data_IF_019761931747
#
_entry.id   IF_019761931747
#
_cell.length_a   1.000
_cell.length_b   1.000
_cell.length_c   1.000
_cell.angle_alpha   90.00
_cell.angle_beta   90.00
_cell.angle_gamma   90.00
#
_symmetry.space_group_name_H-M   'P 1'
#
loop_
_entity.id
_entity.type
_entity.pdbx_description
1 polymer ?
#
# COMPACT_ATOMS: atom_id res chain seq x y z
N UNK A 1 -6.03 9.24 -30.61
CA UNK A 1 -4.62 9.24 -30.01
C UNK A 1 -4.51 10.47 -29.33
N UNK A 2 -3.51 10.33 -28.43
CA UNK A 2 -2.77 11.16 -27.39
C UNK A 2 -1.66 11.73 -28.33
N UNK A 3 -0.70 12.93 -27.67
CA UNK A 3 0.25 13.62 -28.06
C UNK A 3 1.41 12.40 -28.15
N UNK A 4 1.53 11.29 -27.23
CA UNK A 4 2.56 10.40 -27.16
C UNK A 4 2.53 9.32 -28.37
N UNK A 5 1.14 9.00 -28.71
CA UNK A 5 1.28 7.98 -29.59
C UNK A 5 1.23 8.63 -30.83
N UNK A 6 0.87 9.94 -31.25
CA UNK A 6 1.20 10.67 -32.44
C UNK A 6 2.65 10.67 -32.54
N UNK A 7 3.54 11.07 -31.76
CA UNK A 7 4.91 11.12 -31.51
C UNK A 7 5.47 9.61 -32.25
N UNK A 8 4.48 8.74 -31.29
CA UNK A 8 5.28 7.09 -32.09
C UNK A 8 5.31 6.77 -33.61
N UNK A 9 3.84 7.66 -33.39
CA UNK A 9 2.93 7.06 -34.86
C UNK A 9 4.17 7.53 -35.96
N UNK A 10 4.49 9.40 -36.11
CA UNK A 10 5.37 9.87 -36.61
C UNK A 10 6.94 9.01 -36.60
N UNK A 11 7.91 8.04 -35.97
CA UNK A 11 8.45 7.66 -36.01
C UNK A 11 8.54 6.60 -36.45
N UNK A 12 7.54 5.87 -36.48
CA UNK A 12 6.96 4.60 -37.17
C UNK A 12 7.02 4.61 -38.62
N UNK A 13 6.19 6.17 -39.15
CA UNK A 13 6.00 6.31 -40.39
C UNK A 13 7.52 6.50 -41.18
N UNK A 14 8.58 7.22 -40.17
CA UNK A 14 9.45 7.87 -40.71
C UNK A 14 10.20 6.22 -40.88
N UNK A 15 10.40 5.74 -40.01
CA UNK A 15 11.11 4.01 -40.21
C UNK A 15 10.63 2.99 -41.19
N UNK A 16 9.69 3.35 -41.42
CA UNK A 16 8.85 2.23 -42.60
C UNK A 16 9.03 2.99 -44.18
N UNK A 17 9.38 4.73 -44.31
CA UNK A 17 9.68 5.46 -45.10
C UNK A 17 11.20 5.23 -45.90
N UNK A 18 11.89 4.56 -44.74
CA UNK A 18 13.32 4.37 -44.48
C UNK A 18 14.35 5.14 -43.96
N UNK A 19 14.00 7.25 -44.39
CA UNK A 19 14.59 7.83 -42.94
C UNK A 19 13.74 8.86 -43.09
N UNK A 20 14.96 9.66 -41.75
CA UNK A 20 13.73 10.72 -41.13
C UNK A 20 13.13 11.99 -42.20
N UNK A 21 12.56 12.50 -41.75
CA UNK A 21 11.50 13.73 -42.52
C UNK A 21 12.65 14.97 -41.91
N UNK A 22 13.31 15.44 -42.86
CA UNK A 22 13.82 16.59 -42.06
C UNK A 22 13.68 17.58 -42.99
N UNK A 23 13.30 17.83 -44.47
CA UNK A 23 13.28 18.65 -45.32
C UNK A 23 11.55 18.84 -45.99
N UNK A 24 10.68 19.25 -46.38
CA UNK A 24 9.91 19.68 -46.46
C UNK A 24 9.25 19.08 -48.30
N UNK A 25 10.39 18.77 -49.12
CA UNK A 25 10.39 17.98 -50.02
C UNK A 25 10.56 16.25 -49.48
N UNK A 26 10.78 15.79 -48.05
CA UNK A 26 10.76 14.45 -47.84
C UNK A 26 9.54 14.69 -47.67
N UNK A 27 8.44 15.37 -47.12
CA UNK A 27 6.84 15.41 -47.38
C UNK A 27 6.27 14.85 -48.33
N UNK A 28 6.55 15.55 -49.64
CA UNK A 28 6.56 15.27 -50.82
C UNK A 28 6.32 13.77 -51.31
N UNK A 29 7.57 13.48 -50.81
CA UNK A 29 7.83 11.88 -50.94
C UNK A 29 7.10 11.22 -50.29
N UNK A 30 7.10 11.00 -48.77
CA UNK A 30 6.50 10.22 -48.09
C UNK A 30 4.82 10.59 -48.26
N UNK A 31 3.96 11.64 -48.85
CA UNK A 31 3.17 11.64 -49.78
C UNK A 31 2.89 10.95 -50.75
N UNK A 32 3.24 10.68 -51.69
CA UNK A 32 3.59 9.73 -53.38
C UNK A 32 4.05 8.95 -52.90
N UNK A 33 4.71 8.01 -51.78
CA UNK A 33 5.04 6.84 -51.05
C UNK A 33 3.78 6.28 -50.42
N UNK A 34 3.19 6.78 -49.74
CA UNK A 34 1.41 6.71 -48.72
C UNK A 34 0.47 6.08 -50.07
N UNK A 35 0.62 7.37 -51.12
CA UNK A 35 -0.36 7.15 -52.03
C UNK A 35 0.20 5.59 -53.03
N UNK A 36 1.30 5.26 -53.30
CA UNK A 36 2.27 4.01 -53.77
C UNK A 36 1.48 3.26 -52.87
N UNK A 37 1.93 2.85 -52.03
CA UNK A 37 1.94 1.91 -50.92
C UNK A 37 0.55 1.07 -50.56
N UNK A 38 -0.56 2.25 -50.31
CA UNK A 38 -1.74 1.77 -50.05
C UNK A 38 -3.19 2.62 -50.17
N UNK A 39 -2.80 3.37 -51.55
CA UNK A 39 -3.41 3.99 -52.36
C UNK A 39 -4.35 4.55 -51.38
N UNK A 40 -4.19 5.37 -50.76
CA UNK A 40 -4.63 6.40 -49.63
C UNK A 40 -3.84 8.14 -49.92
N UNK A 41 -4.67 9.09 -50.07
CA UNK A 41 -4.40 10.20 -50.21
C UNK A 41 -4.25 11.06 -48.85
N UNK A 42 -3.09 12.05 -48.41
CA UNK A 42 -3.03 12.50 -47.35
C UNK A 42 -2.71 14.04 -47.68
N UNK A 43 -3.41 15.05 -47.35
CA UNK A 43 -3.40 16.59 -47.27
C UNK A 43 -1.94 16.78 -47.04
N UNK A 44 -0.85 17.48 -48.37
CA UNK A 44 0.30 17.90 -48.32
C UNK A 44 1.01 18.58 -46.89
N UNK A 45 -0.27 19.57 -46.63
CA UNK A 45 -0.54 19.91 -45.18
C UNK A 45 -0.65 19.96 -44.18
N UNK A 46 -1.29 18.66 -43.79
CA UNK A 46 -1.38 18.13 -43.06
C UNK A 46 -0.04 17.45 -42.60
N UNK A 47 0.13 17.13 -43.56
CA UNK A 47 1.83 15.81 -43.16
C UNK A 47 2.84 17.24 -42.88
N UNK A 48 3.16 18.45 -43.04
CA UNK A 48 4.05 19.57 -43.60
C UNK A 48 3.47 19.48 -41.72
N UNK A 49 2.03 19.73 -40.94
CA UNK A 49 1.69 20.10 -39.45
C UNK A 49 2.44 18.88 -38.74
N UNK A 50 2.52 18.16 -39.15
CA UNK A 50 2.42 16.85 -38.10
C UNK A 50 4.16 16.86 -38.25
N UNK A 51 4.65 16.65 -39.02
CA UNK A 51 6.51 16.72 -39.14
C UNK A 51 7.18 17.78 -38.66
N UNK A 52 6.42 19.14 -38.56
CA UNK A 52 7.03 20.17 -37.75
C UNK A 52 7.27 20.94 -39.32
N UNK A 53 6.97 21.39 -39.83
CA UNK A 53 7.25 22.46 -41.40
C UNK A 53 6.26 23.28 -41.06
N UNK A 54 4.93 23.64 -40.31
CA UNK A 54 4.04 24.34 -40.19
C UNK A 54 3.98 23.94 -38.75
N UNK A 55 2.95 25.36 -38.04
CA UNK A 55 2.14 25.22 -36.95
C UNK A 55 1.23 24.15 -36.59
N UNK A 56 1.87 23.46 -35.44
CA UNK A 56 1.26 22.19 -34.94
C UNK A 56 -0.13 22.18 -34.88
N UNK A 57 -1.20 21.49 -35.63
CA UNK A 57 -2.44 21.13 -35.09
C UNK A 57 -2.77 19.48 -34.99
N UNK A 58 -3.03 19.28 -34.35
CA UNK A 58 -3.46 18.08 -34.21
C UNK A 58 -4.19 17.44 -35.64
N UNK A 59 -3.54 15.95 -36.05
CA UNK A 59 -4.16 15.29 -36.81
C UNK A 59 -5.82 14.99 -36.94
N UNK A 60 -6.81 15.56 -37.89
CA UNK A 60 -7.90 14.75 -37.57
C UNK A 60 -7.44 12.61 -37.64
N UNK A 61 -8.67 12.26 -36.56
CA UNK A 61 -8.49 10.77 -36.69
C UNK A 61 -8.42 9.94 -37.75
N UNK A 62 -9.04 10.30 -38.66
CA UNK A 62 -9.21 10.01 -40.53
C UNK A 62 -7.79 9.95 -40.97
N UNK A 63 -6.76 11.13 -40.72
CA UNK A 63 -5.88 10.83 -41.37
C UNK A 63 -4.64 10.30 -40.31
N UNK A 64 -4.64 9.90 -38.85
CA UNK A 64 -4.34 9.08 -38.64
C UNK A 64 -4.57 7.59 -38.28
N UNK A 65 -5.53 7.27 -38.70
CA UNK A 65 -6.29 5.91 -39.68
C UNK A 65 -5.60 5.77 -40.72
N UNK A 66 -5.47 6.72 -41.88
CA UNK A 66 -4.87 6.44 -42.82
C UNK A 66 -3.22 6.47 -42.76
N UNK A 67 -2.53 6.55 -41.70
CA UNK A 67 -1.10 6.55 -41.57
C UNK A 67 -0.97 5.13 -40.93
N UNK A 68 -1.70 4.86 -40.24
CA UNK A 68 -1.87 3.69 -39.58
C UNK A 68 -2.03 2.25 -40.86
N UNK A 69 -2.66 2.61 -41.68
CA UNK A 69 -2.92 1.65 -42.73
C UNK A 69 -1.49 1.13 -43.50
N UNK A 70 -1.39 2.48 -43.31
CA UNK A 70 0.01 2.55 -44.37
C UNK A 70 1.28 1.89 -43.53
N UNK A 71 1.79 2.00 -42.27
CA UNK A 71 1.85 1.28 -41.27
C UNK A 71 1.91 -0.53 -41.51
N UNK A 72 0.46 -0.47 -42.29
CA UNK A 72 0.06 -2.15 -42.33
C UNK A 72 -0.86 -2.58 -41.46
N UNK A 73 -1.69 -1.75 -40.26
CA UNK A 73 -1.84 -2.25 -39.74
C UNK A 73 -3.67 -1.89 -40.17
N UNK A 74 -4.14 -3.24 -39.65
CA UNK A 74 -6.01 -2.44 -39.80
C UNK A 74 -6.73 -1.55 -39.75
N UNK A 75 -5.99 -0.54 -38.22
CA UNK A 75 -6.31 0.56 -37.70
C UNK A 75 -6.01 1.26 -36.67
N UNK A 76 -6.42 2.23 -36.02
CA UNK A 76 -5.85 2.86 -34.76
C UNK A 76 -5.52 1.56 -33.60
N UNK A 77 -6.84 0.92 -33.20
CA UNK A 77 -6.70 0.32 -31.86
C UNK A 77 -5.76 -0.88 -32.30
N UNK A 78 -5.68 -1.61 -33.84
CA UNK A 78 -4.64 -2.61 -33.74
C UNK A 78 -3.18 -2.05 -33.41
N UNK A 79 -2.84 -1.21 -33.96
CA UNK A 79 -1.61 -0.44 -34.00
C UNK A 79 -1.79 0.17 -32.22
N UNK A 80 -2.03 0.65 -32.01
CA UNK A 80 -2.03 1.08 -30.40
C UNK A 80 -1.72 -0.10 -29.25
N UNK A 81 -2.27 -1.34 -29.91
CA UNK A 81 -2.46 -2.60 -28.83
C UNK A 81 -1.08 -3.23 -29.45
N UNK A 82 -0.84 -3.65 -30.34
CA UNK A 82 0.68 -4.13 -30.61
C UNK A 82 1.55 -2.77 -30.38
N UNK A 83 1.60 -1.10 -30.16
CA UNK A 83 2.73 -0.76 -29.66
C UNK A 83 2.76 -0.80 -28.36
N UNK A 84 1.84 -1.23 -27.86
CA UNK A 84 1.42 -0.92 -26.69
C UNK A 84 2.51 -2.31 -25.86
N UNK A 85 2.34 -3.33 -26.97
CA UNK A 85 2.49 -4.50 -26.33
C UNK A 85 4.48 -4.95 -26.56
N UNK A 86 4.42 -4.20 -27.78
CA UNK A 86 5.97 -4.43 -27.93
C UNK A 86 6.68 -3.43 -26.96
N UNK A 87 6.48 -1.78 -26.26
CA UNK A 87 6.78 -1.17 -24.77
C UNK A 87 6.69 -2.52 -24.10
N UNK A 88 5.45 -3.03 -23.40
CA UNK A 88 5.62 -3.86 -22.27
C UNK A 88 6.18 -4.89 -22.36
N UNK A 89 7.30 -5.86 -23.60
CA UNK A 89 7.62 -6.61 -23.77
C UNK A 89 8.82 -6.06 -23.46
N UNK A 90 9.44 -4.90 -24.08
CA UNK A 90 10.58 -4.64 -24.00
C UNK A 90 11.35 -4.03 -22.24
N UNK A 91 10.04 -3.48 -21.67
CA UNK A 91 10.57 -3.61 -20.25
C UNK A 91 10.12 -4.82 -19.36
N UNK A 92 9.25 -5.85 -19.82
CA UNK A 92 9.55 -6.73 -19.34
C UNK A 92 10.52 -7.95 -19.62
N UNK A 93 11.50 -7.48 -20.54
CA UNK A 93 12.87 -8.24 -21.07
C UNK A 93 13.99 -7.54 -20.49
N UNK A 94 14.23 -6.26 -20.24
CA UNK A 94 14.80 -5.22 -19.55
C UNK A 94 14.71 -5.59 -17.91
N UNK A 95 13.71 -5.53 -17.49
CA UNK A 95 13.74 -6.37 -16.23
C UNK A 95 14.34 -7.69 -15.80
N UNK A 96 13.84 -8.34 -16.57
CA UNK A 96 14.44 -10.12 -16.45
C UNK A 96 15.62 -10.10 -16.45
N UNK A 97 16.43 -9.23 -17.41
CA UNK A 97 17.74 -8.93 -17.77
C UNK A 97 18.21 -7.99 -16.35
N UNK A 98 17.64 -7.25 -15.33
CA UNK A 98 18.35 -7.16 -14.11
C UNK A 98 18.16 -8.16 -13.53
N UNK A 99 16.82 -8.34 -13.12
CA UNK A 99 17.05 -10.36 -12.07
C UNK A 99 18.08 -11.58 -12.44
N UNK A 100 18.43 -11.76 -13.94
CA UNK A 100 19.02 -12.60 -13.82
C UNK A 100 20.42 -12.36 -13.82
N UNK A 101 20.86 -11.41 -14.18
CA UNK A 101 22.42 -10.13 -13.77
C UNK A 101 22.56 -10.19 -12.28
N UNK A 102 21.55 -9.83 -11.40
CA UNK A 102 21.25 -9.82 -9.84
C UNK A 102 22.59 -8.64 -9.67
N UNK A 103 22.72 -7.62 -10.65
CA UNK A 103 23.58 -6.29 -9.98
C UNK A 103 22.60 -5.37 -11.35
N UNK A 104 22.64 -4.52 -10.26
CA UNK A 104 22.40 -3.21 -10.84
C UNK A 104 23.15 -1.86 -11.24
N UNK A 105 23.39 -1.74 -12.60
CA UNK A 105 24.56 -0.72 -13.21
C UNK A 105 23.80 0.87 -13.19
N UNK A 106 24.74 1.69 -13.29
CA UNK A 106 23.91 2.82 -13.25
C UNK A 106 23.42 2.90 -14.57
N UNK A 107 23.32 2.25 -16.10
CA UNK A 107 22.45 2.65 -16.83
C UNK A 107 21.24 1.79 -16.41
N UNK A 108 20.82 0.47 -15.38
CA UNK A 108 19.51 0.02 -15.26
C UNK A 108 19.06 1.36 -14.13
N UNK A 109 19.51 2.04 -13.24
CA UNK A 109 19.02 3.17 -12.41
C UNK A 109 18.64 4.38 -13.56
N UNK A 110 18.98 4.45 -14.27
CA UNK A 110 18.83 5.71 -15.27
C UNK A 110 17.43 5.14 -15.88
N UNK A 111 17.47 3.37 -16.66
CA UNK A 111 16.55 3.31 -17.10
C UNK A 111 15.07 2.93 -16.25
N UNK A 112 15.64 2.71 -14.82
CA UNK A 112 13.96 2.70 -14.17
C UNK A 112 13.87 4.20 -13.98
N UNK A 113 14.54 5.30 -13.76
CA UNK A 113 14.50 6.87 -13.66
C UNK A 113 13.00 6.81 -15.01
N UNK A 114 13.53 6.35 -16.31
CA UNK A 114 12.78 7.32 -17.49
C UNK A 114 11.15 5.88 -17.31
N UNK A 115 11.67 5.07 -16.68
CA UNK A 115 9.95 4.30 -16.06
C UNK A 115 9.05 4.57 -15.55
N UNK A 116 9.57 5.32 -14.37
CA UNK A 116 8.93 5.76 -12.96
C UNK A 116 7.11 6.51 -13.50
N UNK A 117 7.01 6.74 -14.63
CA UNK A 117 6.01 7.31 -15.00
C UNK A 117 4.64 6.55 -15.69
N UNK A 118 5.23 5.53 -15.62
CA UNK A 118 4.23 4.11 -16.26
C UNK A 118 3.32 3.90 -15.37
N UNK A 119 2.44 3.28 -15.57
CA UNK A 119 0.91 2.82 -15.14
C UNK A 119 1.21 1.10 -14.52
N UNK A 120 2.70 1.20 -15.06
CA UNK A 120 3.02 -0.86 -14.58
C UNK A 120 4.00 -0.47 -13.63
N UNK A 121 5.00 0.91 -13.73
CA UNK A 121 6.46 0.55 -13.51
C UNK A 121 6.51 -0.14 -11.42
N UNK A 122 5.35 -0.16 -10.48
CA UNK A 122 5.46 -0.75 -9.27
C UNK A 122 5.69 -1.98 -9.48
N UNK A 123 4.86 -2.82 -10.98
CA UNK A 123 5.17 -4.13 -11.05
C UNK A 123 6.46 -4.88 -11.16
N UNK A 124 7.24 -4.02 -12.29
CA UNK A 124 8.47 -4.18 -12.24
C UNK A 124 9.85 -3.72 -11.38
N UNK A 125 9.23 -2.40 -10.52
CA UNK A 125 10.41 -2.34 -9.81
C UNK A 125 9.99 -3.03 -8.46
N UNK A 126 8.70 -3.45 -7.75
CA UNK A 126 8.43 -4.27 -7.03
C UNK A 126 9.44 -5.67 -6.93
N UNK A 127 9.25 -5.93 -8.29
CA UNK A 127 9.64 -7.65 -9.36
C UNK A 127 11.48 -7.56 -8.46
N UNK A 128 11.98 -6.55 -9.01
CA UNK A 128 13.69 -6.24 -8.48
C UNK A 128 13.63 -6.19 -7.30
N UNK A 129 13.37 -5.57 -6.84
CA UNK A 129 13.15 -5.14 -4.89
C UNK A 129 13.57 -6.40 -4.33
N UNK A 130 11.93 -7.21 -4.49
CA UNK A 130 12.28 -8.62 -4.29
C UNK A 130 12.96 -9.73 -4.59
N UNK A 131 13.20 -9.85 -5.90
CA UNK A 131 14.49 -10.68 -6.09
C UNK A 131 16.25 -10.45 -5.63
N UNK A 132 16.32 -8.89 -5.27
CA UNK A 132 17.73 -8.87 -5.28
C UNK A 132 17.18 -8.76 -3.09
N UNK A 133 15.84 -9.22 -2.41
CA UNK A 133 15.82 -9.15 -1.17
C UNK A 133 16.02 -11.08 -1.25
N UNK A 134 15.51 -11.90 -1.90
CA UNK A 134 15.35 -12.90 -1.98
C UNK A 134 17.25 -13.25 -2.18
N UNK A 135 17.87 -12.82 -2.61
CA UNK A 135 19.09 -13.45 -3.40
C UNK A 135 20.36 -12.61 -2.22
N UNK A 136 19.64 -11.63 -0.80
CA UNK A 136 20.54 -11.71 -0.09
C UNK A 136 21.63 -9.88 -0.46
N UNK A 137 21.25 -9.52 -1.88
CA UNK A 137 21.92 -8.53 -2.66
C UNK A 137 21.84 -7.34 -1.74
N UNK A 138 22.20 -7.32 -0.93
CA UNK A 138 21.86 -5.76 0.37
C UNK A 138 22.74 -4.56 -0.36
N UNK A 139 24.11 -4.88 -1.42
CA UNK A 139 25.14 -3.92 -1.74
C UNK A 139 24.19 -3.01 -3.42
N UNK A 140 23.20 -3.99 -4.20
CA UNK A 140 22.38 -3.57 -4.85
C UNK A 140 21.43 -2.66 -4.20
N UNK A 141 20.40 -3.26 -3.37
CA UNK A 141 19.58 -2.65 -2.88
C UNK A 141 19.85 -1.11 -1.85
N UNK A 142 21.28 -1.34 -1.81
CA UNK A 142 21.76 0.32 -1.07
C UNK A 142 21.89 1.56 -2.50
N UNK A 143 22.10 1.30 -3.72
CA UNK A 143 22.55 1.70 -4.93
C UNK A 143 20.91 2.21 -5.13
N UNK A 144 20.16 1.46 -5.01
CA UNK A 144 18.11 1.26 -5.23
C UNK A 144 18.07 2.59 -4.61
N UNK A 145 18.19 2.29 -3.26
CA UNK A 145 17.68 3.34 -2.21
C UNK A 145 18.20 4.71 -1.49
N UNK A 146 19.69 4.44 -2.27
CA UNK A 146 20.44 5.67 -2.35
C UNK A 146 19.75 7.04 -3.10
N UNK A 147 19.35 6.03 -4.24
CA UNK A 147 18.64 7.17 -5.17
C UNK A 147 16.99 7.60 -4.97
N UNK A 148 17.06 8.75 -4.17
CA UNK A 148 15.89 9.29 -3.89
C UNK A 148 14.63 9.47 -5.02
N UNK A 149 15.05 9.82 -6.18
CA UNK A 149 14.54 9.96 -7.75
C UNK A 149 13.46 8.49 -8.01
N UNK A 150 14.00 7.88 -7.40
CA UNK A 150 13.25 6.35 -8.01
C UNK A 150 12.08 6.44 -7.18
N UNK A 151 11.71 6.91 -6.04
CA UNK A 151 10.71 6.93 -5.18
C UNK A 151 9.82 8.04 -5.10
N UNK A 152 9.62 8.72 -6.60
CA UNK A 152 9.07 10.22 -6.28
C UNK A 152 7.73 9.99 -7.41
N UNK A 153 6.91 8.80 -7.07
CA UNK A 153 5.52 8.19 -7.58
C UNK A 153 4.97 8.59 -6.48
N UNK A 154 3.06 8.51 -7.39
CA UNK A 154 2.58 8.45 -6.15
C UNK A 154 2.53 7.64 -5.43
N UNK A 155 1.95 7.93 -3.95
CA UNK A 155 2.19 7.28 -2.52
C UNK A 155 1.32 5.78 -2.76
N UNK A 156 0.03 5.54 -3.44
CA UNK A 156 -0.36 4.21 -3.60
C UNK A 156 0.58 3.31 -3.84
N UNK A 157 1.19 3.61 -4.72
CA UNK A 157 1.97 2.46 -5.50
C UNK A 157 3.77 2.45 -4.76
N UNK A 158 4.14 3.24 -4.10
CA UNK A 158 4.84 3.06 -3.26
C UNK A 158 4.73 2.39 -1.86
N UNK A 159 3.04 2.51 -1.25
CA UNK A 159 2.69 1.08 -0.61
C UNK A 159 2.62 -0.32 -1.01
N UNK A 160 2.05 0.07 -2.33
CA UNK A 160 2.20 -1.42 -2.77
C UNK A 160 3.93 -2.40 -3.11
N UNK A 161 4.85 -1.39 -3.49
CA UNK A 161 5.85 -1.77 -3.62
C UNK A 161 6.36 -1.91 -2.01
N UNK A 162 6.27 -1.28 -1.14
CA UNK A 162 6.34 -1.49 0.59
C UNK A 162 5.89 -2.86 0.66
N UNK A 163 4.51 -3.12 0.51
CA UNK A 163 4.21 -4.25 0.99
C UNK A 163 4.87 -5.66 0.02
N UNK A 164 5.09 -5.38 -1.31
CA UNK A 164 5.54 -6.39 -1.92
C UNK A 164 7.08 -6.82 -0.75
N UNK A 165 7.65 -5.75 -0.72
CA UNK A 165 9.19 -5.77 -0.16
C UNK A 165 8.66 -6.03 1.45
N UNK A 166 8.04 -5.68 1.94
CA UNK A 166 7.55 -6.53 3.34
C UNK A 166 7.50 -7.63 3.47
N UNK A 167 6.62 -8.12 2.62
CA UNK A 167 6.43 -9.93 2.45
C UNK A 167 7.71 -10.84 2.34
N UNK A 168 8.59 -9.95 1.42
CA UNK A 168 9.84 -10.74 0.99
C UNK A 168 10.73 -10.61 2.34
N UNK A 169 10.77 -9.28 3.13
CA UNK A 169 11.72 -9.27 4.34
C UNK A 169 11.33 -10.32 5.40
N UNK A 170 9.93 -11.07 5.51
CA UNK A 170 9.31 -11.90 6.46
C UNK A 170 10.27 -13.64 5.97
N UNK A 171 10.89 -13.51 5.20
CA UNK A 171 11.52 -15.06 4.90
C UNK A 171 13.07 -14.75 5.87
N UNK A 172 13.71 -13.23 6.25
CA UNK A 172 14.56 -13.55 6.72
C UNK A 172 14.90 -13.96 8.08
N UNK A 173 15.45 -15.06 8.27
CA UNK A 173 16.05 -15.55 9.52
C UNK A 173 16.49 -14.23 10.56
N UNK A 174 16.67 -14.64 11.89
CA UNK A 174 17.19 -13.88 12.88
C UNK A 174 18.70 -13.71 12.64
N UNK A 175 19.21 -14.61 12.28
CA UNK A 175 20.90 -14.93 11.94
C UNK A 175 20.84 -13.97 10.92
N UNK A 176 20.04 -13.38 10.06
CA UNK A 176 20.02 -12.62 8.72
C UNK A 176 19.53 -11.37 9.10
N UNK A 177 19.16 -10.76 10.22
CA UNK A 177 18.65 -9.45 10.01
C UNK A 177 19.64 -8.80 10.28
N UNK A 178 20.69 -8.57 10.92
CA UNK A 178 21.83 -7.99 11.27
C UNK A 178 22.17 -7.24 9.48
N UNK A 179 21.86 -8.55 7.89
CA UNK A 179 22.50 -8.02 6.99
C UNK A 179 21.34 -6.67 6.24
N UNK A 180 20.61 -6.75 7.16
CA UNK A 180 19.23 -5.67 6.81
C UNK A 180 20.09 -4.00 7.61
N UNK A 181 20.77 -3.85 8.44
CA UNK A 181 21.37 -2.99 8.88
C UNK A 181 21.71 -2.02 8.23
N UNK A 182 22.47 -2.17 7.11
CA UNK A 182 22.65 -0.81 6.01
C UNK A 182 21.45 -0.31 5.13
N UNK A 183 20.61 -0.94 5.05
CA UNK A 183 19.21 -0.19 4.80
C UNK A 183 18.12 0.53 5.31
N UNK A 184 18.12 -0.09 6.82
CA UNK A 184 17.34 0.56 7.60
C UNK A 184 18.27 1.82 7.87
N UNK A 185 19.66 2.14 7.85
CA UNK A 185 20.14 3.25 7.86
C UNK A 185 20.02 4.32 6.87
N UNK A 186 19.50 3.68 5.68
CA UNK A 186 18.78 4.53 4.55
C UNK A 186 17.36 5.63 4.93
N UNK A 187 17.61 6.74 5.02
CA UNK A 187 16.54 7.50 4.81
C UNK A 187 15.05 7.25 4.01
N UNK A 188 15.63 6.96 2.55
CA UNK A 188 14.40 6.29 1.60
C UNK A 188 13.50 5.33 2.16
N UNK A 189 14.86 4.34 2.12
CA UNK A 189 14.33 2.86 2.38
C UNK A 189 13.29 3.13 3.77
N UNK A 190 13.32 3.70 4.89
CA UNK A 190 12.53 3.90 6.02
C UNK A 190 11.51 4.33 5.96
N UNK A 191 11.30 5.54 5.28
CA UNK A 191 10.26 6.21 4.50
C UNK A 191 8.99 5.98 3.75
N UNK A 192 9.96 4.84 2.52
CA UNK A 192 9.58 4.29 1.59
C UNK A 192 8.49 2.96 1.86
N UNK A 193 9.49 1.98 2.73
CA UNK A 193 9.15 0.89 3.06
C UNK A 193 8.86 0.81 3.79
N UNK A 194 9.70 0.82 4.99
CA UNK A 194 9.64 0.69 7.04
C UNK A 194 8.46 1.65 7.03
N UNK A 195 7.90 2.68 7.39
CA UNK A 195 7.01 3.45 7.60
C UNK A 195 5.75 3.14 6.88
N UNK A 196 5.69 2.80 5.46
CA UNK A 196 4.39 2.96 5.09
C UNK A 196 3.87 1.47 5.19
N UNK A 197 5.21 0.22 5.05
CA UNK A 197 4.27 -1.39 5.33
C UNK A 197 4.72 -1.41 7.28
N UNK A 198 3.56 -0.92 8.09
CA UNK A 198 3.73 -1.82 9.68
C UNK A 198 3.39 -3.33 9.32
N UNK A 199 4.48 -3.89 9.44
CA UNK A 199 3.83 -5.44 9.93
C UNK A 199 3.62 -5.53 11.25
N UNK A 200 2.47 -5.64 11.88
CA UNK A 200 2.67 -6.02 13.41
C UNK A 200 2.12 -7.34 13.41
N UNK A 201 2.48 -8.27 12.42
CA UNK A 201 2.56 -9.86 12.75
C UNK A 201 3.88 -9.90 13.19
N UNK A 202 5.40 -9.29 12.63
CA UNK A 202 6.41 -9.35 12.79
C UNK A 202 7.14 -8.45 13.58
N UNK A 203 6.32 -8.00 14.77
CA UNK A 203 7.00 -6.88 15.64
C UNK A 203 7.99 -7.95 16.44
N UNK A 204 7.61 -8.66 16.70
CA UNK A 204 8.79 -9.61 17.32
C UNK A 204 9.57 -10.39 16.37
N UNK A 205 9.77 -10.58 15.19
CA UNK A 205 10.76 -10.91 14.05
C UNK A 205 11.48 -9.65 13.63
N UNK A 206 11.49 -9.84 11.84
CA UNK A 206 12.42 -9.01 11.25
C UNK A 206 11.74 -7.04 11.14
N UNK A 207 10.69 -7.31 11.54
CA UNK A 207 9.92 -5.35 11.36
C UNK A 207 10.68 -5.14 12.96
N UNK A 208 10.66 -5.58 13.97
CA UNK A 208 10.34 -5.16 15.46
C UNK A 208 11.68 -4.98 15.48
N UNK A 209 12.64 -5.63 14.83
CA UNK A 209 14.40 -5.31 15.33
C UNK A 209 14.88 -4.27 13.85
N UNK A 210 14.26 -4.11 12.77
CA UNK A 210 14.31 -3.02 11.95
C UNK A 210 13.99 -1.61 12.62
N UNK A 211 12.86 -1.61 13.52
CA UNK A 211 12.19 -0.52 14.21
C UNK A 211 13.13 -0.11 15.30
N UNK A 212 13.73 -1.23 16.11
CA UNK A 212 14.30 -0.88 17.26
C UNK A 212 15.87 -0.44 16.58
N UNK A 213 16.56 -1.03 15.49
CA UNK A 213 17.82 -0.52 15.30
C UNK A 213 17.86 0.59 14.60
N UNK A 214 16.62 1.20 13.74
CA UNK A 214 16.46 2.92 13.39
C UNK A 214 16.08 3.52 14.19
N UNK A 215 16.13 3.61 15.98
CA UNK A 215 16.19 4.18 16.76
C UNK A 215 17.61 5.23 16.81
N UNK A 216 18.75 4.54 16.63
CA UNK A 216 20.07 5.33 16.71
C UNK A 216 20.52 6.57 15.21
N UNK A 217 19.63 5.93 13.84
CA UNK A 217 19.99 6.23 13.02
C UNK A 217 18.66 7.46 12.51
N UNK A 218 17.24 8.10 13.48
CA UNK A 218 16.77 8.78 13.20
C UNK A 218 17.02 10.29 13.38
N UNK A 219 17.02 11.24 12.69
CA UNK A 219 16.60 12.82 13.54
C UNK A 219 15.48 13.42 13.30
N UNK A 220 14.45 13.03 12.32
CA UNK A 220 13.38 13.61 12.16
C UNK A 220 12.13 13.33 13.18
N UNK A 221 11.60 14.55 14.19
CA UNK A 221 10.82 14.71 15.06
C UNK A 221 9.44 13.40 14.73
N UNK A 222 8.90 13.64 13.36
CA UNK A 222 7.94 12.83 12.98
C UNK A 222 8.11 10.90 12.87
N UNK A 223 9.65 10.72 12.41
CA UNK A 223 10.13 9.18 12.57
C UNK A 223 10.42 8.60 13.57
N UNK A 224 10.79 9.86 14.64
CA UNK A 224 10.73 9.25 16.19
C UNK A 224 9.39 9.04 17.05
N UNK A 225 8.54 10.02 16.80
CA UNK A 225 7.42 9.57 16.72
C UNK A 225 6.66 8.63 16.42
N UNK A 226 6.64 8.18 15.30
CA UNK A 226 6.31 7.08 14.17
C UNK A 226 6.93 5.41 15.39
N UNK A 227 8.19 5.65 15.40
CA UNK A 227 9.58 4.53 15.67
C UNK A 227 8.89 4.26 16.90
N UNK A 228 8.86 5.25 18.14
CA UNK A 228 8.61 5.24 19.20
C UNK A 228 6.89 4.73 19.69
N UNK A 229 5.97 5.04 18.97
CA UNK A 229 4.59 4.83 19.48
C UNK A 229 4.28 3.43 18.62
N UNK A 230 4.92 2.44 17.38
CA UNK A 230 5.31 1.11 17.18
C UNK A 230 5.73 0.44 18.03
N UNK A 231 7.17 0.89 18.65
CA UNK A 231 7.22 0.00 19.89
C UNK A 231 7.00 -0.23 21.19
N UNK A 232 6.03 1.38 21.71
CA UNK A 232 4.75 1.00 22.39
C UNK A 232 3.93 0.13 22.57
N UNK A 233 3.10 0.45 21.27
CA UNK A 233 2.30 -0.65 20.95
C UNK A 233 2.54 -1.99 20.90
N UNK A 234 3.84 -2.24 20.45
CA UNK A 234 4.27 -3.64 20.79
C UNK A 234 4.70 -4.42 22.00
N UNK A 235 5.05 -2.84 22.99
CA UNK A 235 5.42 -3.14 24.27
C UNK A 235 3.32 -3.79 24.95
N UNK A 236 2.93 -2.81 24.72
CA UNK A 236 1.55 -3.31 25.01
C UNK A 236 0.80 -4.67 24.54
N UNK A 237 0.75 -4.57 23.26
CA UNK A 237 0.03 -6.09 22.81
C UNK A 237 1.10 -7.17 23.24
N UNK A 238 2.41 -7.02 23.84
CA UNK A 238 3.43 -8.01 24.66
C UNK A 238 2.86 -8.40 26.06
N UNK A 239 2.19 -7.55 26.61
CA UNK A 239 1.77 -8.06 28.02
C UNK A 239 2.73 -7.20 29.22
N UNK A 240 3.82 -6.39 28.26
CA UNK A 240 5.08 -5.40 29.15
C UNK A 240 4.63 -4.18 29.53
N UNK A 241 4.51 -4.32 30.85
CA UNK A 241 4.65 -2.41 31.49
C UNK A 241 5.69 -1.41 30.98
N UNK A 242 6.83 -2.10 30.41
CA UNK A 242 7.53 -1.26 30.45
C UNK A 242 7.27 -0.51 29.31
N UNK A 243 6.91 1.06 29.43
CA UNK A 243 6.60 1.88 28.30
C UNK A 243 6.88 2.91 28.63
N UNK A 244 7.35 3.80 27.33
CA UNK A 244 7.64 5.19 27.65
C UNK A 244 6.90 6.31 27.05
N UNK A 245 6.43 7.09 28.23
CA UNK A 245 5.82 8.37 28.26
C UNK A 245 6.04 8.95 27.05
N UNK A 246 5.03 8.89 26.42
CA UNK A 246 5.01 9.90 25.00
C UNK A 246 3.91 10.97 25.14
N UNK A 247 3.74 11.03 26.07
CA UNK A 247 2.89 12.38 26.47
C UNK A 247 2.94 13.87 25.75
N UNK A 248 4.77 14.12 25.80
CA UNK A 248 5.41 15.43 25.65
C UNK A 248 5.97 15.28 24.50
N UNK A 249 5.25 14.53 23.03
CA UNK A 249 6.49 14.10 22.09
C UNK A 249 5.38 15.18 21.38
N UNK A 250 6.16 15.93 20.23
CA UNK A 250 5.36 17.03 19.72
C UNK A 250 4.85 16.22 18.07
N UNK A 251 3.38 16.64 18.11
CA UNK A 251 2.78 16.39 16.52
C UNK A 251 3.02 16.72 15.95
N UNK A 252 3.33 16.46 14.49
CA UNK A 252 3.67 17.22 13.24
C UNK A 252 2.39 17.95 13.04
N UNK A 253 2.42 19.43 12.71
CA UNK A 253 1.21 20.16 12.38
C UNK A 253 0.52 19.10 11.00
N UNK A 254 1.49 18.46 10.19
CA UNK A 254 0.65 17.91 9.22
C UNK A 254 0.97 16.68 9.18
N UNK A 255 0.23 16.07 10.23
CA UNK A 255 0.60 14.75 10.59
C UNK A 255 -0.15 13.84 9.63
N UNK A 256 0.26 12.65 9.47
CA UNK A 256 -0.51 11.53 8.58
C UNK A 256 -1.66 11.07 9.07
N UNK A 257 -2.81 10.88 8.77
CA UNK A 257 -4.43 10.25 9.59
C UNK A 257 -3.76 9.00 9.99
N UNK A 258 -3.08 7.85 9.52
CA UNK A 258 -2.98 6.93 10.63
C UNK A 258 -1.92 7.25 11.65
N UNK A 259 -0.49 8.14 11.66
CA UNK A 259 0.11 8.77 12.63
C UNK A 259 -0.43 8.84 13.99
N UNK A 260 -1.16 9.90 13.24
CA UNK A 260 -2.26 10.58 14.10
C UNK A 260 -2.71 9.55 14.65
N UNK A 261 -3.40 9.04 14.25
CA UNK A 261 -4.67 7.67 15.18
C UNK A 261 -3.89 6.98 16.26
N UNK A 262 -2.80 6.54 15.64
CA UNK A 262 -1.74 5.61 16.56
C UNK A 262 -1.36 6.17 17.74
N UNK A 263 -1.49 7.75 17.46
CA UNK A 263 -0.89 8.49 18.49
C UNK A 263 -2.10 8.96 19.85
N UNK A 264 -3.28 8.64 19.13
CA UNK A 264 -5.15 8.83 19.52
C UNK A 264 -4.52 7.58 20.43
N UNK A 265 -4.76 6.56 19.79
CA UNK A 265 -4.43 5.37 20.25
C UNK A 265 -3.92 4.63 21.42
N UNK A 266 -2.71 5.26 21.09
CA UNK A 266 -1.35 5.31 22.24
C UNK A 266 -2.48 5.75 23.15
N UNK A 267 -2.58 7.12 23.05
CA UNK A 267 -3.22 8.05 24.58
C UNK A 267 -4.43 7.28 25.09
N UNK A 268 -5.35 6.56 24.51
CA UNK A 268 -6.22 5.89 25.28
C UNK A 268 -5.90 4.92 26.00
N UNK A 269 -4.71 3.90 25.51
CA UNK A 269 -4.16 2.95 25.88
C UNK A 269 -3.59 3.11 27.25
N UNK A 270 -2.66 4.15 27.13
CA UNK A 270 -1.49 4.64 28.56
C UNK A 270 -2.52 5.79 29.27
N UNK A 271 -3.23 6.00 29.13
CA UNK A 271 -3.94 7.29 30.31
C UNK A 271 -4.64 6.65 31.39
N UNK A 272 -4.41 7.08 32.55
CA UNK A 272 -5.35 7.08 34.09
C UNK A 272 -7.07 6.95 33.47
N UNK A 273 -7.52 5.93 34.14
CA UNK A 273 -8.80 5.95 34.44
C UNK A 273 -9.54 7.55 33.90
N UNK A 274 -9.13 8.77 35.15
CA UNK A 274 -9.72 9.48 35.19
C UNK A 274 -9.57 10.77 33.99
N UNK A 275 -9.02 10.55 32.93
CA UNK A 275 -8.48 11.45 31.64
C UNK A 275 -9.37 11.06 30.03
N UNK A 276 -9.89 9.83 30.54
CA UNK A 276 -10.31 8.60 29.20
C UNK A 276 -11.11 9.70 28.06
N UNK A 277 -12.53 10.13 29.01
CA UNK A 277 -13.54 10.09 28.27
C UNK A 277 -13.45 11.89 27.69
N UNK A 278 -12.23 12.65 28.42
CA UNK A 278 -11.95 14.13 28.11
C UNK A 278 -10.74 13.77 26.69
N UNK A 279 -10.59 12.51 26.89
CA UNK A 279 -9.16 12.66 25.90
C UNK A 279 -10.36 12.40 24.65
N UNK A 280 -10.48 11.18 24.61
CA UNK A 280 -11.92 10.70 23.69
C UNK A 280 -12.79 11.75 22.76
N UNK A 281 -13.62 12.76 24.01
CA UNK A 281 -14.34 13.95 23.34
C UNK A 281 -12.96 15.25 22.29
N UNK A 282 -12.08 15.05 23.17
CA UNK A 282 -10.88 16.22 22.44
C UNK A 282 -10.12 15.34 20.79
N UNK A 283 -10.41 13.82 20.53
CA UNK A 283 -10.09 13.19 19.66
C UNK A 283 -11.27 13.33 18.62
N UNK A 284 -12.63 13.25 19.18
CA UNK A 284 -14.02 13.47 18.15
C UNK A 284 -13.43 14.80 17.79
N UNK A 285 -13.44 15.88 18.40
CA UNK A 285 -13.84 17.32 17.81
C UNK A 285 -12.15 17.17 17.07
N UNK A 286 -11.32 17.49 17.23
CA UNK A 286 -9.98 17.03 16.13
C UNK A 286 -9.98 16.77 14.90
N UNK A 287 -11.30 15.49 14.81
CA UNK A 287 -11.48 14.61 13.82
C UNK A 287 -11.86 15.55 12.33
N UNK A 288 -12.95 16.50 12.81
CA UNK A 288 -13.11 17.48 11.74
C UNK A 288 -12.26 17.78 10.97
N UNK A 289 -11.26 17.88 11.53
CA UNK A 289 -9.73 18.49 10.70
C UNK A 289 -9.06 17.10 9.63
N UNK A 290 -9.36 16.28 10.22
CA UNK A 290 -8.63 15.49 9.16
C UNK A 290 -9.14 14.83 7.92
N UNK A 291 -8.51 14.55 6.82
CA UNK A 291 -8.49 14.19 5.55
C UNK A 291 -9.18 12.80 5.31
N UNK A 292 -8.47 11.99 5.87
CA UNK A 292 -8.77 10.43 5.91
C UNK A 292 -9.42 10.08 7.51
N UNK A 293 -10.65 10.22 7.45
CA UNK A 293 -11.08 9.77 8.61
C UNK A 293 -11.21 7.73 8.33
N UNK A 294 -11.50 7.41 7.32
CA UNK A 294 -11.44 5.94 7.26
C UNK A 294 -9.99 5.38 7.96
N UNK A 295 -8.74 5.62 7.54
CA UNK A 295 -7.51 5.34 7.80
C UNK A 295 -7.03 5.59 9.30
N UNK A 296 -7.71 7.30 10.10
CA UNK A 296 -7.73 7.57 11.49
C UNK A 296 -8.20 6.18 12.53
N UNK A 297 -9.67 6.11 12.10
CA UNK A 297 -10.36 5.55 13.08
C UNK A 297 -9.96 3.93 13.16
N UNK A 298 -9.53 3.42 12.04
CA UNK A 298 -8.93 2.08 11.72
C UNK A 298 -7.83 1.63 12.86
N UNK A 299 -6.65 3.15 13.41
CA UNK A 299 -5.27 2.55 14.06
C UNK A 299 -6.80 3.11 15.81
N UNK A 300 -7.22 3.90 15.68
CA UNK A 300 -8.36 3.81 17.37
C UNK A 300 -9.32 3.02 17.52
N UNK A 301 -10.23 2.32 17.01
CA UNK A 301 -11.21 0.74 16.99
C UNK A 301 -10.31 0.44 17.68
N UNK A 302 -9.46 -1.00 17.44
CA UNK A 302 -8.69 -1.67 18.15
C UNK A 302 -8.20 -1.42 19.36
N UNK A 303 -7.73 -0.45 19.77
CA UNK A 303 -7.26 0.32 21.16
C UNK A 303 -8.70 0.50 22.24
N UNK A 304 -9.78 1.04 21.14
CA UNK A 304 -10.92 0.69 22.12
C UNK A 304 -11.70 -0.54 22.26
N UNK A 305 -11.40 -1.71 21.60
CA UNK A 305 -11.88 -2.97 21.66
C UNK A 305 -10.30 -2.98 22.34
N UNK A 306 -9.82 -3.64 22.47
CA UNK A 306 -8.57 -3.82 23.72
C UNK A 306 -9.05 -3.30 25.43
N UNK A 307 -9.75 -1.99 25.52
CA UNK A 307 -9.89 -1.67 26.60
C UNK A 307 -11.68 -1.73 26.97
N UNK A 308 -12.08 -2.67 26.01
CA UNK A 308 -13.51 -2.74 26.24
C UNK A 308 -14.49 -1.78 26.14
N UNK A 309 -13.80 -0.49 25.67
CA UNK A 309 -14.81 0.33 25.44
C UNK A 309 -15.72 0.53 23.87
N UNK A 310 -16.36 -0.43 24.22
CA UNK A 310 -17.22 -0.75 23.12
C UNK A 310 -18.59 0.48 23.00
N UNK A 311 -18.96 0.71 23.90
CA UNK A 311 -19.95 2.43 23.56
C UNK A 311 -19.47 3.10 22.32
N UNK A 312 -18.14 3.48 23.32
CA UNK A 312 -17.30 4.64 22.17
C UNK A 312 -17.12 4.28 20.49
N UNK A 313 -16.77 2.84 20.37
CA UNK A 313 -17.09 2.28 19.06
C UNK A 313 -17.81 2.28 18.29
N UNK A 314 -19.18 2.30 19.07
CA UNK A 314 -20.58 2.55 18.81
C UNK A 314 -21.01 3.81 18.13
N UNK A 315 -20.01 4.88 19.35
CA UNK A 315 -20.24 6.52 18.76
C UNK A 315 -19.58 6.70 17.32
N UNK A 316 -18.58 6.13 17.26
CA UNK A 316 -17.46 6.27 16.15
C UNK A 316 -18.34 5.69 14.78
N UNK A 317 -18.72 4.36 15.01
CA UNK A 317 -19.19 3.85 13.96
C UNK A 317 -20.75 4.78 13.20
N UNK A 318 -21.22 5.48 14.49
CA UNK A 318 -22.65 5.77 13.93
C UNK A 318 -22.26 7.08 13.53
N UNK A 319 -21.42 7.94 14.31
CA UNK A 319 -21.07 9.49 13.71
C UNK A 319 -20.65 9.51 12.14
N UNK A 320 -19.83 8.45 11.81
CA UNK A 320 -19.35 7.96 10.82
C UNK A 320 -19.23 7.19 9.97
N UNK A 321 -20.55 6.72 9.61
CA UNK A 321 -20.87 5.65 9.15
C UNK A 321 -20.55 5.65 7.60
N UNK A 322 -20.84 6.71 7.04
CA UNK A 322 -20.65 7.43 5.54
C UNK A 322 -19.29 7.34 5.11
N UNK A 323 -18.71 7.66 5.74
CA UNK A 323 -17.20 8.02 5.71
C UNK A 323 -16.12 7.20 5.30
N UNK A 324 -16.31 5.59 6.62
CA UNK A 324 -16.03 4.62 6.81
C UNK A 324 -16.47 3.20 5.53
N UNK A 325 -17.62 3.80 5.63
CA UNK A 325 -17.93 2.05 4.62
C UNK A 325 -18.25 2.76 3.39
N UNK A 326 -18.55 3.73 3.15
CA UNK A 326 -18.47 4.41 1.53
C UNK A 326 -17.46 5.19 1.10
N UNK A 327 -16.45 5.58 1.55
CA UNK A 327 -14.95 6.09 1.21
C UNK A 327 -14.58 5.45 0.76
N UNK A 328 -13.28 5.63 -0.94
CA UNK A 328 -12.69 4.65 -1.79
C UNK A 328 -11.27 5.04 -0.69
N UNK A 329 -10.79 3.86 -0.53
CA UNK A 329 -9.09 3.63 -0.21
C UNK A 329 -8.25 2.82 -1.00
N UNK A 330 -7.11 2.72 -0.74
CA UNK A 330 -5.79 1.97 -1.46
C UNK A 330 -6.39 0.97 -0.83
N UNK A 331 -6.52 0.35 0.28
CA UNK A 331 -6.77 -0.91 0.89
C UNK A 331 -8.05 -0.77 1.75
N UNK A 332 -9.26 -1.12 0.98
CA UNK A 332 -10.87 -0.56 1.21
C UNK A 332 -10.86 -1.86 2.14
N UNK A 333 -10.73 -2.92 1.51
CA UNK A 333 -10.79 -4.28 2.11
C UNK A 333 -10.69 -4.75 3.55
N UNK A 334 -9.23 -4.17 3.67
CA UNK A 334 -8.59 -4.54 5.05
C UNK A 334 -9.14 -3.34 6.00
N UNK A 335 -9.37 -2.06 5.80
CA UNK A 335 -10.13 -1.53 6.24
C UNK A 335 -11.79 -1.68 6.87
N UNK A 336 -12.49 -2.43 5.61
CA UNK A 336 -13.49 -2.18 6.02
C UNK A 336 -13.85 -3.17 6.99
N UNK A 337 -13.00 -4.16 6.76
CA UNK A 337 -12.63 -5.45 7.52
C UNK A 337 -12.79 -5.08 8.93
N UNK A 338 -11.83 -4.60 8.79
CA UNK A 338 -11.84 -3.66 10.94
C UNK A 338 -13.06 -2.98 11.17
N UNK A 339 -13.93 -1.87 10.65
CA UNK A 339 -14.72 -1.96 10.89
C UNK A 339 -15.92 -2.57 10.60
N UNK A 340 -16.44 -3.95 10.01
CA UNK A 340 -17.38 -5.04 10.35
C UNK A 340 -17.31 -5.47 11.86
N UNK A 341 -15.82 -6.08 12.27
CA UNK A 341 -15.41 -6.23 13.52
C UNK A 341 -15.99 -5.61 14.32
N UNK A 342 -15.38 -3.97 14.56
CA UNK A 342 -15.70 -3.31 15.51
C UNK A 342 -17.26 -3.10 15.72
N UNK A 343 -18.13 -3.33 14.57
CA UNK A 343 -19.60 -3.44 14.45
C UNK A 343 -19.76 -4.78 15.02
N UNK A 344 -19.79 -5.62 14.80
CA UNK A 344 -19.80 -6.86 15.29
C UNK A 344 -19.90 -6.84 16.90
N UNK A 345 -18.55 -6.37 17.25
CA UNK A 345 -18.62 -6.15 19.27
C UNK A 345 -19.42 -5.46 19.34
N UNK A 346 -20.21 -4.05 19.27
CA UNK A 346 -21.32 -3.07 19.26
C UNK A 346 -22.36 -4.21 19.65
N UNK A 347 -22.50 -4.87 18.44
CA UNK A 347 -23.59 -6.02 18.73
C UNK A 347 -23.77 -6.91 19.64
N UNK A 348 -22.58 -7.35 19.58
CA UNK A 348 -21.78 -8.49 20.89
C UNK A 348 -22.64 -7.93 22.14
N UNK A 349 -21.77 -6.39 22.32
CA UNK A 349 -22.38 -5.47 23.78
C UNK A 349 -23.78 -4.98 23.92
N UNK A 350 -24.74 -4.98 22.97
CA UNK A 350 -25.91 -4.87 23.00
C UNK A 350 -26.98 -6.24 22.75
N UNK A 351 -25.99 -7.65 23.09
CA UNK A 351 -26.99 -8.57 23.24
C UNK A 351 -27.30 -8.91 21.98
N UNK A 352 -27.07 -8.39 20.98
CA UNK A 352 -27.72 -8.98 19.72
C UNK A 352 -27.16 -9.94 18.85
N UNK A 353 -27.30 -11.30 19.56
CA UNK A 353 -25.99 -12.20 19.03
C UNK A 353 -25.98 -12.58 17.83
N UNK A 354 -27.35 -13.22 17.44
CA UNK A 354 -26.94 -13.28 16.05
C UNK A 354 -27.16 -12.78 14.71
N UNK A 355 -27.42 -11.24 15.24
CA UNK A 355 -26.58 -10.36 14.03
C UNK A 355 -25.12 -10.09 14.54
N UNK A 356 -24.74 -10.37 15.24
CA UNK A 356 -23.05 -10.06 15.74
C UNK A 356 -22.72 -11.43 14.54
N UNK A 357 -22.98 -12.58 14.66
CA UNK A 357 -22.98 -13.60 13.50
C UNK A 357 -22.93 -12.93 12.46
N UNK A 358 -23.93 -12.65 11.76
CA UNK A 358 -24.32 -12.57 10.89
C UNK A 358 -23.12 -11.52 10.22
N UNK A 359 -22.58 -10.39 11.09
CA UNK A 359 -21.94 -9.48 10.69
C UNK A 359 -20.64 -10.04 10.15
N UNK A 360 -20.50 -10.80 11.27
CA UNK A 360 -18.67 -11.68 11.30
C UNK A 360 -18.58 -12.53 9.79
N UNK A 361 -19.92 -13.20 9.30
CA UNK A 361 -20.08 -14.13 7.96
C UNK A 361 -19.56 -12.93 6.57
N UNK A 362 -19.19 -11.84 7.43
CA UNK A 362 -19.15 -10.54 6.12
C UNK A 362 -17.13 -10.68 5.84
N UNK A 363 -16.81 -10.69 6.84
CA UNK A 363 -15.51 -11.08 7.51
C UNK A 363 -14.94 -12.22 6.57
N UNK A 364 -14.15 -11.99 5.01
CA UNK A 364 -13.54 -12.70 4.27
C UNK A 364 -12.04 -12.64 4.21
N UNK A 365 -10.87 -13.36 4.89
CA UNK A 365 -9.83 -12.87 5.29
C UNK A 365 -9.26 -13.70 3.67
N UNK A 366 -9.50 -14.04 2.89
CA UNK A 366 -9.02 -14.18 1.58
C UNK A 366 -8.58 -13.14 1.20
N UNK A 367 -8.86 -12.27 0.96
CA UNK A 367 -9.43 -10.82 0.49
C UNK A 367 -8.26 -10.03 1.06
N UNK A 368 -7.64 -10.31 1.83
CA UNK A 368 -6.51 -9.53 2.96
C UNK A 368 -5.28 -10.56 2.65
N UNK A 369 -4.11 -9.61 2.10
CA UNK A 369 -2.73 -10.64 2.15
C UNK A 369 -1.89 -10.15 2.58
N UNK A 370 -1.90 -8.85 3.59
CA UNK A 370 -1.16 -8.69 5.11
C UNK A 370 -2.32 -7.98 5.57
N UNK A 371 -1.16 -7.93 7.26
CA UNK A 371 -1.80 -7.68 8.38
C UNK A 371 -2.91 -8.54 9.15
N UNK A 372 -3.19 -10.00 8.02
CA UNK A 372 -4.69 -10.60 8.48
C UNK A 372 -4.51 -11.36 9.57
N UNK A 373 -3.44 -11.83 10.45
CA UNK A 373 -3.38 -12.41 11.65
C UNK A 373 -3.28 -11.38 12.69
N UNK A 374 -3.29 -10.33 13.07
CA UNK A 374 -3.65 -9.03 13.83
C UNK A 374 -5.25 -9.21 13.84
N UNK A 375 -5.56 -8.86 12.38
CA UNK A 375 -7.23 -8.94 12.67
C UNK A 375 -8.13 -9.92 12.50
N UNK A 376 -7.60 -10.66 12.85
CA UNK A 376 -8.06 -12.34 12.94
C UNK A 376 -8.07 -12.32 14.12
N UNK A 377 -7.26 -11.94 15.02
CA UNK A 377 -7.09 -11.77 16.94
C UNK A 377 -8.52 -10.98 17.52
N UNK A 378 -8.75 -9.83 16.78
CA UNK A 378 -10.06 -9.39 17.07
C UNK A 378 -11.62 -10.31 16.70
N UNK A 379 -11.52 -10.70 15.43
CA UNK A 379 -12.58 -11.86 15.22
C UNK A 379 -12.55 -12.74 15.67
N UNK A 380 -11.63 -13.30 16.46
CA UNK A 380 -11.61 -14.64 17.17
C UNK A 380 -12.65 -14.51 18.21
N UNK A 381 -11.73 -13.27 18.87
CA UNK A 381 -12.46 -12.86 20.33
C UNK A 381 -13.64 -12.38 20.25
N UNK A 382 -14.16 -11.37 18.91
CA UNK A 382 -15.81 -11.47 19.07
C UNK A 382 -16.23 -12.87 18.59
N UNK A 383 -16.05 -13.77 18.22
CA UNK A 383 -16.82 -14.77 17.45
C UNK A 383 -16.85 -15.84 18.57
N UNK A 384 -15.70 -16.12 19.13
CA UNK A 384 -15.85 -17.08 20.55
C UNK A 384 -16.73 -16.18 21.68
N UNK A 385 -16.31 -15.24 22.06
CA UNK A 385 -17.80 -14.77 22.89
C UNK A 385 -19.00 -14.37 22.20
N UNK A 386 -19.18 -14.17 21.00
CA UNK A 386 -20.72 -14.49 20.40
C UNK A 386 -20.94 -15.94 20.41
N UNK A 387 -20.21 -16.61 20.08
CA UNK A 387 -20.70 -17.99 20.01
C UNK A 387 -20.95 -18.83 21.60
N UNK A 388 -20.63 -17.85 22.70
CA UNK A 388 -21.55 -18.31 23.74
C UNK A 388 -22.87 -18.27 24.11
N UNK A 389 -22.99 -17.65 23.35
CA UNK A 389 -24.63 -17.20 23.63
C UNK A 389 -25.46 -17.47 21.92
N UNK A 390 -24.97 -17.46 21.39
CA UNK A 390 -25.94 -18.35 19.71
C UNK A 390 -25.82 -19.75 20.13
N UNK A 391 -25.45 -21.03 20.71
CA UNK A 391 -26.11 -22.19 20.81
C UNK A 391 -24.78 -22.52 19.79
N UNK A 392 -23.77 -22.22 19.62
CA UNK A 392 -23.00 -22.77 18.96
C UNK A 392 -22.24 -23.89 19.28
N UNK A 393 -21.84 -25.06 18.24
CA UNK A 393 -21.17 -26.47 18.87
C UNK A 393 -20.10 -26.42 19.55
N UNK A 394 -19.78 -26.73 20.79
CA UNK A 394 -18.82 -27.08 21.68
C UNK A 394 -17.45 -27.17 20.91
N UNK A 395 -17.05 -27.84 20.29
CA UNK A 395 -16.59 -28.25 18.76
C UNK A 395 -15.90 -27.18 18.31
N UNK A 396 -16.98 -25.93 17.82
CA UNK A 396 -16.51 -25.08 17.07
C UNK A 396 -15.95 -23.67 18.10
N UNK A 397 -16.60 -23.81 19.63
CA UNK A 397 -15.78 -22.92 19.81
C UNK A 397 -14.59 -23.52 20.46
N UNK A 398 -13.69 -25.07 20.63
CA UNK A 398 -12.94 -25.26 21.07
C UNK A 398 -12.28 -25.04 19.38
N UNK A 399 -12.01 -25.08 18.48
CA UNK A 399 -11.67 -24.58 17.38
C UNK A 399 -10.97 -23.35 17.37
N UNK A 400 -11.89 -22.20 17.63
CA UNK A 400 -11.77 -21.02 17.54
C UNK A 400 -10.69 -20.51 18.83
N UNK A 401 -10.83 -21.58 19.69
CA UNK A 401 -9.90 -21.28 20.59
C UNK A 401 -8.58 -21.34 20.42
N UNK A 402 -8.66 -22.75 19.78
CA UNK A 402 -6.91 -23.21 19.39
C UNK A 402 -6.58 -21.95 18.50
N UNK A 403 -6.91 -21.85 17.63
CA UNK A 403 -6.68 -21.00 16.37
C UNK A 403 -6.00 -19.64 17.35
N UNK A 404 -7.42 -19.00 18.08
CA UNK A 404 -6.73 -17.73 18.82
C UNK A 404 -5.51 -18.16 19.40
N UNK A 405 -4.98 -19.07 20.18
CA UNK A 405 -4.01 -19.21 21.27
C UNK A 405 -2.82 -19.97 20.24
N UNK A 406 -3.44 -20.52 19.32
CA UNK A 406 -1.84 -20.51 18.37
C UNK A 406 -1.50 -19.13 17.56
N UNK A 407 -2.31 -18.14 17.04
CA UNK A 407 -2.30 -17.20 16.47
C UNK A 407 -1.19 -15.88 17.86
N UNK A 408 -1.73 -15.98 18.83
CA UNK A 408 -1.11 -15.20 19.99
C UNK A 408 0.44 -15.63 20.42
N UNK A 409 0.33 -17.39 20.08
CA UNK A 409 1.75 -17.76 20.38
C UNK A 409 2.57 -17.40 19.16
N UNK A 410 2.23 -17.41 17.75
CA UNK A 410 2.75 -17.19 16.58
C UNK A 410 2.90 -15.68 16.94
N UNK A 411 2.52 -14.53 17.01
CA UNK A 411 2.71 -13.40 17.31
C UNK A 411 3.51 -12.67 18.56
N UNK A 412 3.09 -13.65 19.61
CA UNK A 412 4.07 -12.86 20.58
C UNK A 412 2.81 -12.11 21.21
N UNK A 413 1.55 -11.73 21.09
CA UNK A 413 1.26 -10.65 21.59
C UNK A 413 0.03 -11.16 23.03
N UNK A 414 0.73 -11.76 23.57
CA UNK A 414 0.51 -12.15 25.02
C UNK A 414 -0.76 -10.93 25.95
N UNK A 415 -0.91 -10.09 25.42
CA UNK A 415 -2.13 -9.38 25.69
C UNK A 415 -3.55 -9.73 25.54
N UNK A 416 -3.34 -10.52 24.50
CA UNK A 416 -4.48 -11.62 23.78
C UNK A 416 -4.54 -12.74 24.79
N UNK A 417 -3.89 -13.01 25.94
CA UNK A 417 -4.16 -14.37 26.78
C UNK A 417 -5.43 -14.67 26.92
N UNK A 418 -5.61 -16.30 27.10
CA UNK A 418 -6.48 -16.90 27.24
C UNK A 418 -7.69 -16.41 28.02
N UNK A 419 -7.35 -15.45 29.33
CA UNK A 419 -8.12 -15.37 30.15
C UNK A 419 -8.53 -13.88 29.82
N UNK A 420 -8.37 -13.21 28.69
CA UNK A 420 -8.75 -12.57 28.63
C UNK A 420 -9.63 -12.24 27.18
N UNK A 421 -9.13 -13.32 26.31
CA UNK A 421 -10.87 -14.09 25.69
C UNK A 421 -11.80 -14.59 26.02
N UNK A 422 -11.69 -15.26 27.68
CA UNK A 422 -13.10 -15.69 28.19
C UNK A 422 -13.89 -15.16 28.90
N UNK A 423 -12.87 -13.84 29.32
CA UNK A 423 -13.49 -12.43 30.41
C UNK A 423 -13.68 -11.29 29.63
N UNK A 424 -13.78 -11.23 28.29
CA UNK A 424 -13.67 -10.41 27.67
C UNK A 424 -15.12 -9.48 28.10
N UNK A 425 -16.19 -10.11 27.89
CA UNK A 425 -17.26 -9.01 28.22
C UNK A 425 -17.85 -8.84 29.85
N UNK A 426 -17.23 -9.91 30.55
CA UNK A 426 -17.34 -9.98 32.13
C UNK A 426 -16.22 -9.85 32.32
N UNK A 427 -15.47 -8.64 32.85
CA UNK A 427 -14.04 -7.80 33.37
C UNK A 427 -14.38 -8.34 34.81
N UNK A 428 -14.12 -9.70 35.39
CA UNK A 428 -13.61 -9.34 36.78
C UNK A 428 -13.02 -8.14 37.26
N UNK A 429 -13.98 -7.33 38.16
CA UNK A 429 -13.26 -6.07 38.52
C UNK A 429 -11.94 -6.69 39.36
N UNK A 430 -11.14 -6.16 38.90
CA UNK A 430 -9.18 -5.98 39.18
C UNK A 430 -9.71 -4.71 39.40
#
# INVERSE_FOLDING_TARGET
MDLEAVKQLKMSVEKKFGKPIKKQQDVHFLQQDIKETVNLEIGINTLRRLFGFMSFKSPREKTLEKLVIYLGFKNSETYLKDTNTNKSWGYWYKTNTILLSKTVTKSDIEWLLAAKNRDDYFIYFSSILKELLANRNIDELIKIFSNKDLFKIPTPEIIKIATVVGHRLRTYTENEFKLLEPLVSIENFRNNILYLNVDYEYLNGYYGWMIEVSKSKIQKVDEKLFTNLVLNYHLYLSGKDNYNNLLNEIIPKNCHPVLYGRYCAYQLLYFEKTSFDEIFQEIIKKTHTIDSKIEFFHEIIPALILLNKIDLVKEILTLYFEELFNTISWNQEYLKMGYIIGQAFVLLKEKKYKLAAVSLEYVDFSKIYFKRDYLKLFYLLCKYNTNKFTNAAPTSQKAIKEEYNYLVKKSGFYYFSEEFLENYLNPIAI
#
